data_IF_636459612806
#
_entry.id   IF_636459612806
#
_cell.length_a   1.000
_cell.length_b   1.000
_cell.length_c   1.000
_cell.angle_alpha   90.00
_cell.angle_beta   90.00
_cell.angle_gamma   90.00
#
_symmetry.space_group_name_H-M   'P 1'
#
loop_
_entity.id
_entity.type
_entity.pdbx_description
1 polymer ?
#
# COMPACT_ATOMS: atom_id res chain seq x y z
N UNK A 1 -3.88 -3.40 -15.95
CA UNK A 1 -4.21 -4.76 -15.28
C UNK A 1 -3.15 -4.47 -14.01
N UNK A 2 -3.63 -5.32 -13.19
CA UNK A 2 -2.65 -5.69 -11.75
C UNK A 2 -2.41 -6.98 -11.24
N UNK A 3 -1.39 -6.74 -10.97
CA UNK A 3 -1.34 -8.86 -10.76
C UNK A 3 -0.68 -8.16 -8.99
N UNK A 4 -0.67 -9.56 -8.59
CA UNK A 4 -0.73 -9.88 -6.85
C UNK A 4 0.52 -10.90 -6.96
N UNK A 5 1.30 -10.45 -6.42
CA UNK A 5 2.49 -11.74 -5.42
C UNK A 5 1.82 -12.38 -5.02
N UNK A 6 2.61 -13.39 -4.81
CA UNK A 6 2.00 -14.90 -3.81
C UNK A 6 2.07 -13.87 -2.42
N UNK A 7 2.62 -13.27 -2.03
CA UNK A 7 3.07 -12.76 -0.32
C UNK A 7 2.12 -12.09 -0.35
N UNK A 8 1.66 -11.01 -1.37
CA UNK A 8 0.90 -10.25 -1.03
C UNK A 8 -0.79 -11.13 -0.94
N UNK A 9 -0.68 -12.41 -1.82
CA UNK A 9 -2.13 -12.65 -1.75
C UNK A 9 -2.79 -13.31 -0.87
N UNK A 10 -1.02 -14.05 0.09
CA UNK A 10 -1.16 -14.48 1.81
C UNK A 10 -1.75 -13.50 2.70
N UNK A 11 -0.93 -12.30 2.47
CA UNK A 11 -1.08 -11.51 3.10
C UNK A 11 -2.49 -11.00 3.02
N UNK A 12 -3.30 -10.85 2.33
CA UNK A 12 -4.84 -10.26 1.89
C UNK A 12 -5.68 -11.09 2.33
N UNK A 13 -5.36 -12.23 2.24
CA UNK A 13 -6.12 -13.44 2.87
C UNK A 13 -6.01 -13.42 4.67
N UNK A 14 -4.95 -13.49 5.22
CA UNK A 14 -4.12 -13.45 6.86
C UNK A 14 -5.21 -12.26 7.15
N UNK A 15 -5.53 -11.16 6.32
CA UNK A 15 -5.80 -10.03 7.23
C UNK A 15 -7.09 -9.46 6.56
N UNK A 16 -7.51 -10.30 6.03
CA UNK A 16 -8.99 -9.94 5.43
C UNK A 16 -9.25 -8.68 4.22
N UNK A 17 -8.33 -8.29 3.97
CA UNK A 17 -8.31 -7.79 2.53
C UNK A 17 -8.63 -8.34 1.47
N UNK A 18 -9.66 -7.68 0.63
CA UNK A 18 -9.89 -8.20 -1.00
C UNK A 18 -9.18 -7.08 -1.68
N UNK A 19 -8.77 -8.15 -3.10
CA UNK A 19 -8.50 -7.54 -4.10
C UNK A 19 -9.45 -6.16 -4.46
N UNK A 20 -10.22 -6.19 -4.66
CA UNK A 20 -11.08 -4.81 -5.13
C UNK A 20 -10.72 -3.70 -4.04
N UNK A 21 -10.90 -3.98 -3.14
CA UNK A 21 -10.11 -2.97 -2.06
C UNK A 21 -8.78 -2.63 -2.45
N UNK A 22 -7.96 -2.99 -2.50
CA UNK A 22 -6.46 -2.98 -3.00
C UNK A 22 -6.27 -2.16 -4.49
N UNK A 23 -7.47 -2.76 -5.35
CA UNK A 23 -7.31 -2.13 -6.58
C UNK A 23 -7.87 -0.43 -6.50
N UNK A 24 -9.33 -0.37 -5.41
CA UNK A 24 -9.76 0.86 -5.47
C UNK A 24 -8.70 1.73 -4.35
N UNK A 25 -7.51 1.28 -4.20
CA UNK A 25 -6.61 2.44 -3.41
C UNK A 25 -5.43 2.57 -4.20
N UNK A 26 -5.02 1.61 -4.96
CA UNK A 26 -4.58 2.54 -6.01
C UNK A 26 -4.95 3.30 -6.93
N UNK A 27 -6.07 2.97 -7.09
CA UNK A 27 -7.14 3.60 -8.40
C UNK A 27 -7.20 5.20 -7.59
N UNK A 28 -7.59 5.33 -6.41
CA UNK A 28 -8.27 6.28 -5.95
C UNK A 28 -7.48 6.70 -4.97
N UNK A 29 -5.93 6.83 -4.80
CA UNK A 29 -5.51 6.92 -3.13
C UNK A 29 -5.76 8.41 -2.65
N UNK A 30 -5.58 8.92 -1.16
CA UNK A 30 -5.61 9.77 -0.40
C UNK A 30 -4.29 10.39 -0.58
N UNK A 31 -3.43 9.50 -0.62
CA UNK A 31 -1.81 10.27 -0.56
C UNK A 31 -0.98 8.90 -0.97
N UNK A 32 -0.03 9.24 -2.02
CA UNK A 32 0.92 8.24 -2.37
C UNK A 32 2.28 8.48 -2.04
N UNK A 33 3.21 7.63 -1.50
CA UNK A 33 4.71 7.61 -1.09
C UNK A 33 5.50 7.23 -2.07
N UNK A 34 6.42 7.06 -2.04
CA UNK A 34 7.90 6.43 -2.88
C UNK A 34 8.72 5.63 -1.82
N UNK A 35 9.51 4.70 -1.44
CA UNK A 35 10.29 3.74 -0.90
C UNK A 35 11.19 3.91 -1.51
N UNK A 36 12.56 4.63 -0.89
CA UNK A 36 13.56 4.99 -1.08
C UNK A 36 14.47 4.14 -1.06
N UNK A 37 14.14 2.92 -0.56
CA UNK A 37 15.23 1.62 -0.31
C UNK A 37 14.68 0.78 -1.28
N UNK A 38 13.32 0.43 -1.82
CA UNK A 38 13.15 -0.69 -2.63
C UNK A 38 12.55 -0.35 -4.07
N UNK A 39 11.79 1.01 -4.06
CA UNK A 39 11.48 1.65 -5.17
C UNK A 39 10.48 1.29 -5.47
N UNK A 40 9.49 0.75 -4.53
CA UNK A 40 8.67 0.84 -5.06
C UNK A 40 6.96 1.94 -4.18
N UNK A 41 6.29 1.58 -4.75
CA UNK A 41 4.69 3.07 -4.56
C UNK A 41 3.75 2.37 -3.61
N UNK A 42 3.59 3.34 -2.51
CA UNK A 42 2.84 3.63 -1.16
C UNK A 42 1.35 4.00 -1.22
N UNK A 43 0.62 3.44 -1.97
CA UNK A 43 -0.56 3.77 -1.68
C UNK A 43 -1.49 4.34 -0.23
N UNK A 44 -2.16 4.58 -0.12
CA UNK A 44 -2.71 4.85 1.35
C UNK A 44 -3.90 5.55 0.84
N UNK A 45 -5.28 4.88 1.79
CA UNK A 45 -6.44 5.21 1.38
C UNK A 45 -7.48 5.37 3.09
N UNK A 46 -7.79 6.16 3.72
CA UNK A 46 -8.59 5.81 4.26
C UNK A 46 -10.18 5.34 4.47
N UNK A 47 -10.71 3.99 4.66
CA UNK A 47 -11.96 3.41 4.83
C UNK A 47 -12.26 3.13 5.92
N UNK A 48 -13.63 4.20 6.38
CA UNK A 48 -14.21 3.95 7.64
C UNK A 48 -13.14 4.72 8.77
N UNK A 49 -12.93 4.04 9.47
CA UNK A 49 -12.03 4.30 10.75
C UNK A 49 -10.34 3.38 10.29
N UNK A 50 -10.44 3.06 9.17
CA UNK A 50 -9.02 2.66 9.12
C UNK A 50 -8.75 3.16 7.89
N UNK A 51 -7.09 2.93 7.94
CA UNK A 51 -6.15 3.26 6.37
C UNK A 51 -5.27 1.95 5.73
N UNK A 52 -6.23 1.98 4.70
CA UNK A 52 -5.77 0.70 3.79
C UNK A 52 -4.29 1.12 3.29
N UNK A 53 -3.10 0.41 3.20
CA UNK A 53 -2.02 0.93 2.79
C UNK A 53 -1.75 -0.49 1.88
N UNK A 54 -1.44 0.37 0.41
CA UNK A 54 -1.24 -0.70 -0.24
C UNK A 54 0.26 -0.59 -0.82
N UNK A 55 1.28 -1.68 -0.98
CA UNK A 55 2.39 -1.33 -1.40
C UNK A 55 2.56 -2.12 -2.95
N UNK A 56 3.03 -1.84 -3.84
CA UNK A 56 3.01 -1.85 -5.09
C UNK A 56 4.11 -1.61 -6.00
N UNK A 57 4.81 -2.22 -6.88
CA UNK A 57 5.96 -1.85 -7.81
C UNK A 57 5.48 -1.06 -8.97
N UNK A 58 5.41 0.01 -9.47
CA UNK A 58 5.16 0.86 -10.60
C UNK A 58 5.29 0.08 -11.81
N UNK A 59 5.56 -0.94 -12.44
CA UNK A 59 5.41 -1.61 -13.45
C UNK A 59 4.15 -1.68 -14.17
N UNK A 60 4.69 -2.32 -15.43
CA UNK A 60 3.65 -2.76 -16.65
C UNK A 60 3.67 -4.14 -16.48
N UNK A 61 2.89 -4.66 -16.13
CA UNK A 61 1.88 -4.52 -15.58
C UNK A 61 2.12 -3.89 -13.44
N UNK A 62 1.25 -3.01 -13.37
CA UNK A 62 1.16 -3.09 -11.52
C UNK A 62 1.54 -4.30 -10.94
N UNK A 63 1.94 -4.70 -10.15
CA UNK A 63 2.32 -5.62 -8.89
C UNK A 63 2.37 -5.08 -7.37
N UNK A 64 1.11 -5.53 -7.24
CA UNK A 64 0.52 -5.62 -5.68
C UNK A 64 1.94 -6.44 -4.66
N UNK A 65 2.62 -5.91 -3.91
CA UNK A 65 3.69 -6.61 -3.13
C UNK A 65 3.28 -7.02 -1.34
N UNK A 66 2.57 -5.82 -1.25
CA UNK A 66 1.58 -5.91 0.28
C UNK A 66 0.65 -5.04 0.36
N UNK A 67 0.02 -5.39 1.39
CA UNK A 67 -0.90 -4.54 1.63
C UNK A 67 -1.35 -4.58 3.09
N UNK A 68 -1.31 -3.81 4.13
CA UNK A 68 -1.77 -3.73 5.51
C UNK A 68 -3.17 -2.71 5.97
N UNK A 69 -3.85 -3.09 6.92
CA UNK A 69 -4.54 -1.89 7.58
C UNK A 69 -4.06 -2.02 9.01
N UNK A 70 -4.25 -0.11 9.24
CA UNK A 70 -3.81 0.14 10.49
C UNK A 70 -4.99 1.34 10.95
N UNK A 71 -4.97 1.37 12.25
CA UNK A 71 -5.92 2.67 12.76
C UNK A 71 -5.31 3.64 12.90
N UNK A 72 -3.88 3.42 12.89
CA UNK A 72 -3.26 5.06 13.11
C UNK A 72 -2.30 4.81 12.16
N UNK A 73 -1.88 6.31 11.60
CA UNK A 73 -0.53 6.64 10.74
C UNK A 73 0.94 6.85 11.41
N UNK A 74 0.87 6.52 12.27
CA UNK A 74 2.14 6.21 13.03
C UNK A 74 3.18 5.22 12.15
N UNK A 75 2.83 4.24 11.68
CA UNK A 75 4.10 3.59 10.88
C UNK A 75 4.31 4.37 9.51
N UNK A 76 3.68 5.13 8.88
CA UNK A 76 3.62 5.82 7.89
C UNK A 76 4.94 7.00 8.33
N UNK A 77 4.21 7.65 9.70
CA UNK A 77 5.31 8.89 9.77
C UNK A 77 6.14 8.51 10.38
N UNK A 78 6.36 7.48 11.22
CA UNK A 78 7.30 7.09 11.18
C UNK A 78 8.83 6.50 10.03
N UNK A 79 8.56 6.06 9.28
CA UNK A 79 9.00 5.87 7.70
C UNK A 79 9.45 7.28 7.15
N UNK A 80 8.31 7.84 7.10
CA UNK A 80 8.39 9.29 6.48
C UNK A 80 9.87 10.09 7.29
N UNK A 81 9.72 10.25 8.75
CA UNK A 81 10.94 10.73 9.78
C UNK A 81 12.01 9.75 9.33
N UNK A 82 12.56 8.92 9.14
CA UNK A 82 13.39 8.08 8.91
C UNK A 82 14.12 8.32 7.15
N UNK A 83 13.31 8.94 6.19
CA UNK A 83 13.33 8.84 5.16
C UNK A 83 13.54 7.84 4.37
N UNK A 84 12.84 6.85 4.94
CA UNK A 84 12.64 5.75 4.78
C UNK A 84 11.41 5.63 2.81
N UNK A 85 10.48 5.99 3.65
CA UNK A 85 9.14 6.72 2.88
C UNK A 85 9.06 8.52 2.51
N UNK A 86 8.99 8.76 1.54
CA UNK A 86 8.67 10.62 0.66
C UNK A 86 7.49 10.47 0.01
N UNK A 87 6.67 11.69 0.64
CA UNK A 87 5.19 11.90 0.35
C UNK A 87 5.89 12.48 -1.53
N UNK A 88 5.13 12.10 -2.24
CA UNK A 88 4.81 12.55 -3.34
C UNK A 88 3.92 13.56 -3.79
#
# INVERSE_FOLDING_TARGET
>A
MIEFTRHAEEKLKERGITKDEVIDVITNPDEVLFDTVRGNLVAIRKINDYYLIVIYTPTKPIRVVSALVTSKLNIVENRVKRGRWVRL
#
